data_IF_154011267921
#
_entry.id   IF_154011267921
#
_cell.length_a   1.000
_cell.length_b   1.000
_cell.length_c   1.000
_cell.angle_alpha   90.00
_cell.angle_beta   90.00
_cell.angle_gamma   90.00
#
_symmetry.space_group_name_H-M   'P 1'
#
loop_
_entity.id
_entity.type
_entity.pdbx_description
1 polymer ?
#
# COMPACT_ATOMS: atom_id res chain seq x y z
N UNK A 1 -10.41 -14.47 25.05
CA UNK A 1 -10.48 -15.94 24.33
C UNK A 1 -8.91 -15.62 23.52
N UNK A 2 -7.90 -16.58 24.21
CA UNK A 2 -6.41 -16.26 23.20
C UNK A 2 -7.08 -17.48 21.81
N UNK A 3 -6.87 -16.50 20.81
CA UNK A 3 -6.58 -18.11 19.94
C UNK A 3 -5.65 -18.03 19.57
N UNK A 4 -5.68 -19.74 19.69
CA UNK A 4 -4.13 -20.36 19.57
C UNK A 4 -4.22 -20.77 17.97
N UNK A 5 -3.29 -20.83 17.20
CA UNK A 5 -3.28 -21.71 15.95
C UNK A 5 -3.27 -22.82 15.86
N UNK A 6 -4.07 -23.51 14.92
CA UNK A 6 -4.33 -25.25 14.97
C UNK A 6 -2.84 -25.22 14.20
N UNK A 7 -2.57 -26.64 14.34
CA UNK A 7 -1.14 -26.87 13.58
C UNK A 7 -1.18 -26.87 11.88
N UNK A 8 -2.66 -27.04 11.36
CA UNK A 8 -3.27 -26.55 10.07
C UNK A 8 -2.99 -25.16 9.71
N UNK A 9 -3.37 -24.19 10.68
CA UNK A 9 -2.88 -23.09 10.18
C UNK A 9 -1.69 -22.37 10.19
N UNK A 10 -1.09 -22.58 11.46
CA UNK A 10 0.83 -23.00 11.35
C UNK A 10 1.41 -23.51 10.28
N UNK A 11 0.96 -24.28 9.48
CA UNK A 11 1.62 -24.93 8.90
C UNK A 11 1.15 -24.18 7.07
N UNK A 12 0.48 -23.65 7.01
CA UNK A 12 0.07 -22.82 6.23
C UNK A 12 0.32 -21.17 6.07
N UNK A 13 1.03 -21.00 7.34
CA UNK A 13 1.76 -19.61 7.46
C UNK A 13 3.49 -19.79 6.96
N UNK A 14 3.68 -21.01 6.73
CA UNK A 14 5.04 -21.15 5.78
C UNK A 14 5.16 -21.30 4.77
N UNK A 15 3.99 -21.39 3.93
CA UNK A 15 3.97 -21.67 2.51
C UNK A 15 4.32 -20.66 1.53
N UNK A 16 5.63 -21.32 0.58
CA UNK A 16 5.97 -20.19 -0.33
C UNK A 16 4.68 -19.60 -0.82
N UNK A 17 5.12 -17.78 -0.99
CA UNK A 17 4.11 -16.91 -1.64
C UNK A 17 3.49 -17.43 -3.31
N UNK A 18 2.61 -17.35 -3.91
CA UNK A 18 2.80 -17.47 -4.76
C UNK A 18 2.57 -16.20 -5.99
N UNK A 19 2.41 -16.71 -7.42
CA UNK A 19 2.35 -15.67 -8.33
C UNK A 19 1.31 -15.28 -7.96
N UNK A 20 -0.29 -15.74 -8.04
CA UNK A 20 -1.43 -15.26 -7.87
C UNK A 20 -1.78 -14.80 -6.73
N UNK A 21 -1.90 -15.02 -5.45
CA UNK A 21 -1.38 -14.03 -4.40
C UNK A 21 -0.80 -12.83 -4.27
N UNK A 22 0.35 -12.87 -4.83
CA UNK A 22 0.95 -11.88 -5.66
C UNK A 22 0.27 -10.32 -6.25
N UNK A 23 -0.04 -11.24 -7.35
CA UNK A 23 -1.42 -10.50 -8.46
C UNK A 23 -2.43 -10.08 -7.46
N UNK A 24 -2.90 -10.85 -7.04
CA UNK A 24 -4.24 -10.75 -6.22
C UNK A 24 -4.01 -9.44 -5.05
N UNK A 25 -3.13 -9.80 -4.28
CA UNK A 25 -2.82 -8.77 -3.37
C UNK A 25 -2.71 -7.19 -3.67
N UNK A 26 -2.06 -7.00 -4.77
CA UNK A 26 -1.39 -5.75 -5.78
C UNK A 26 -2.91 -5.18 -6.36
N UNK A 27 -3.45 -6.31 -6.70
CA UNK A 27 -5.01 -5.44 -7.22
C UNK A 27 -6.24 -5.09 -6.20
N UNK A 28 -6.03 -5.92 -5.16
CA UNK A 28 -6.72 -5.51 -3.69
C UNK A 28 -6.30 -4.30 -3.59
N UNK A 29 -5.43 -3.29 -3.69
CA UNK A 29 -4.88 -2.27 -3.32
C UNK A 29 -5.83 -1.19 -4.11
N UNK A 30 -6.59 0.27 -3.65
CA UNK A 30 -7.46 0.74 -3.95
C UNK A 30 -6.56 1.67 -4.89
N UNK A 31 -7.25 2.41 -6.31
CA UNK A 31 -6.19 3.22 -7.33
C UNK A 31 -6.12 4.64 -6.87
N UNK A 32 -6.77 4.92 -5.67
CA UNK A 32 -6.89 6.65 -5.15
C UNK A 32 -6.07 6.40 -4.03
N UNK A 33 -5.18 5.54 -3.79
CA UNK A 33 -3.99 5.64 -3.23
C UNK A 33 -3.07 6.97 -3.52
N UNK A 34 -2.65 7.63 -2.62
CA UNK A 34 -1.29 8.67 -2.86
C UNK A 34 -0.37 8.19 -3.98
N UNK A 35 0.45 8.82 -4.48
CA UNK A 35 0.99 8.15 -6.03
C UNK A 35 2.99 8.46 -4.23
N UNK A 36 3.65 6.91 -5.05
CA UNK A 36 4.76 7.10 -4.41
C UNK A 36 5.75 8.58 -4.64
N UNK A 37 6.67 8.91 -4.23
CA UNK A 37 8.00 9.91 -4.91
C UNK A 37 8.02 10.00 -6.30
N UNK A 38 7.68 9.05 -6.85
CA UNK A 38 7.99 9.23 -8.26
C UNK A 38 6.89 10.07 -8.95
N UNK A 39 5.34 10.17 -8.31
CA UNK A 39 4.16 10.54 -9.00
C UNK A 39 3.39 9.65 -9.61
N UNK A 40 3.66 8.35 -9.36
CA UNK A 40 2.71 7.22 -10.74
C UNK A 40 1.76 7.11 -9.12
N UNK A 41 0.57 6.31 -9.45
CA UNK A 41 -0.55 6.00 -8.34
C UNK A 41 -0.57 4.70 -8.61
N UNK A 42 -1.28 4.25 -7.43
CA UNK A 42 -1.49 2.20 -7.69
C UNK A 42 -2.22 2.37 -9.21
N UNK A 43 -3.35 2.99 -10.01
CA UNK A 43 -3.93 2.78 -10.61
C UNK A 43 -2.76 2.80 -11.82
N UNK A 44 -1.80 3.82 -12.27
CA UNK A 44 -0.82 3.57 -13.43
C UNK A 44 0.01 2.27 -13.24
N UNK A 45 -0.01 1.83 -12.09
CA UNK A 45 0.79 0.17 -11.98
C UNK A 45 -0.36 -0.95 -12.33
N UNK A 46 -1.28 -0.79 -12.41
CA UNK A 46 -2.39 -1.83 -12.52
C UNK A 46 -2.81 -1.40 -14.03
N UNK A 47 -2.90 -0.46 -14.55
CA UNK A 47 -2.89 -0.70 -15.95
C UNK A 47 -1.75 -0.74 -16.53
N UNK A 48 -0.26 -0.83 -16.46
CA UNK A 48 0.68 -1.41 -17.10
C UNK A 48 0.92 -2.35 -16.68
N UNK A 49 0.28 -3.78 -15.70
CA UNK A 49 0.57 -4.35 -15.56
C UNK A 49 0.81 -5.71 -16.61
N UNK A 50 0.38 -5.68 -18.01
CA UNK A 50 0.32 -6.73 -18.59
C UNK A 50 2.07 -6.21 -19.12
N UNK A 51 2.60 -5.07 -18.94
CA UNK A 51 4.31 -4.70 -19.46
C UNK A 51 5.09 -4.98 -18.18
N UNK A 52 4.76 -5.13 -16.97
CA UNK A 52 5.39 -4.65 -15.66
C UNK A 52 5.03 -5.84 -14.99
N UNK A 53 4.06 -6.54 -14.87
CA UNK A 53 3.69 -7.42 -13.80
C UNK A 53 4.36 -9.15 -13.38
N UNK A 54 5.06 -9.03 -14.62
CA UNK A 54 6.17 -10.33 -13.78
C UNK A 54 7.65 -9.56 -13.69
N UNK A 55 7.59 -8.63 -13.59
CA UNK A 55 8.54 -7.57 -13.20
C UNK A 55 8.79 -7.51 -11.38
N UNK A 56 7.71 -7.42 -11.10
CA UNK A 56 6.39 -7.38 -10.14
C UNK A 56 6.77 -8.23 -9.21
N UNK A 57 5.68 -9.64 -9.64
CA UNK A 57 6.29 -10.59 -9.58
C UNK A 57 7.61 -11.45 -9.34
N UNK A 58 8.20 -11.13 -9.75
CA UNK A 58 10.18 -11.99 -9.85
C UNK A 58 10.25 -10.80 -8.80
N UNK A 59 10.21 -9.67 -8.59
CA UNK A 59 10.86 -8.81 -7.54
C UNK A 59 10.47 -9.29 -5.91
N UNK A 60 8.90 -9.67 -6.11
CA UNK A 60 8.41 -10.19 -4.36
C UNK A 60 9.00 -11.22 -4.28
N UNK A 61 8.92 -12.05 -5.10
CA UNK A 61 9.65 -13.84 -5.14
C UNK A 61 10.75 -13.65 -4.32
N UNK A 62 11.45 -13.14 -4.84
CA UNK A 62 13.08 -12.76 -4.85
C UNK A 62 12.96 -12.69 -3.58
N UNK A 63 12.46 -11.54 -2.74
CA UNK A 63 12.70 -10.61 -1.98
C UNK A 63 12.06 -11.80 -0.64
N UNK A 64 10.96 -12.44 -1.11
CA UNK A 64 10.29 -13.75 0.47
C UNK A 64 11.36 -14.51 0.08
N UNK A 65 12.21 -15.21 -0.96
CA UNK A 65 13.66 -15.89 -1.20
C UNK A 65 14.84 -15.50 -0.04
N UNK A 66 15.23 -14.25 -0.31
CA UNK A 66 16.31 -13.89 -0.13
C UNK A 66 16.46 -12.90 1.38
N UNK A 67 14.84 -12.24 1.64
CA UNK A 67 14.72 -11.28 2.35
C UNK A 67 15.32 -9.80 1.89
N UNK A 68 16.08 -9.31 0.82
CA UNK A 68 16.41 -8.31 0.57
C UNK A 68 15.50 -7.85 -0.47
N UNK A 69 15.40 -6.34 -0.16
CA UNK A 69 14.46 -5.40 -1.35
C UNK A 69 15.31 -4.47 -1.63
N UNK A 70 15.35 -3.78 -3.20
CA UNK A 70 15.66 -2.79 -3.38
C UNK A 70 15.12 -1.47 -2.63
N UNK A 71 16.69 -0.90 -2.36
CA UNK A 71 16.66 0.48 -1.27
C UNK A 71 15.65 1.53 -1.90
N UNK A 72 15.46 1.81 -3.13
CA UNK A 72 14.61 2.95 -3.98
C UNK A 72 13.54 2.09 -3.42
N UNK A 73 12.49 0.86 -3.27
CA UNK A 73 11.17 0.55 -3.43
C UNK A 73 10.85 0.87 -1.65
N UNK A 74 11.98 1.49 -1.26
CA UNK A 74 11.34 1.88 0.25
C UNK A 74 11.40 3.16 0.44
N UNK A 75 12.05 3.66 -1.04
CA UNK A 75 11.25 5.41 -0.66
C UNK A 75 9.86 5.78 -0.66
N UNK A 76 9.79 6.33 0.42
CA UNK A 76 8.03 7.11 0.75
C UNK A 76 8.39 8.66 0.50
N UNK A 77 7.13 9.48 0.31
CA UNK A 77 7.13 10.36 0.76
C UNK A 77 6.46 10.81 1.42
N UNK A 78 6.84 11.59 2.66
CA UNK A 78 6.13 11.85 3.97
C UNK A 78 5.63 13.54 3.90
N UNK A 79 4.18 13.52 3.72
CA UNK A 79 3.44 14.25 3.66
C UNK A 79 2.99 14.89 4.83
N UNK A 80 3.09 15.52 5.78
CA UNK A 80 2.98 16.33 7.10
C UNK A 80 1.25 16.87 6.50
N UNK A 81 0.27 16.27 7.25
CA UNK A 81 -0.78 16.75 6.81
C UNK A 81 -1.28 17.54 8.58
N UNK A 82 -1.27 18.85 9.07
CA UNK A 82 -1.66 19.76 10.21
C UNK A 82 -3.14 19.72 10.40
N UNK A 83 -2.89 18.91 11.81
CA UNK A 83 -3.87 18.55 12.42
C UNK A 83 -5.06 19.82 12.66
N UNK A 84 -4.69 21.16 13.37
CA UNK A 84 -5.09 22.17 13.55
C UNK A 84 -5.25 23.50 12.76
N UNK A 85 -4.80 23.49 11.38
CA UNK A 85 -5.47 24.23 10.28
C UNK A 85 -6.78 24.53 9.96
N UNK A 86 -7.50 23.30 10.23
CA UNK A 86 -8.73 23.39 10.04
C UNK A 86 -10.05 24.01 11.16
N UNK A 87 -9.17 24.70 12.51
CA UNK A 87 -10.12 24.77 13.73
C UNK A 87 -10.53 26.86 13.30
N UNK A 88 -9.51 27.31 12.55
CA UNK A 88 -9.60 28.75 12.25
C UNK A 88 -10.34 28.42 11.00
N UNK A 89 -10.33 27.61 10.00
CA UNK A 89 -11.31 27.20 8.90
C UNK A 89 -12.91 27.82 8.99
N UNK A 90 -13.41 26.56 10.32
CA UNK A 90 -14.64 26.48 10.82
C UNK A 90 -15.49 27.70 11.27
N UNK A 91 -14.47 28.60 11.89
CA UNK A 91 -14.95 29.57 12.75
C UNK A 91 -14.65 30.71 12.05
N UNK A 92 -14.29 30.91 11.33
CA UNK A 92 -14.26 31.71 9.97
C UNK A 92 -15.16 31.89 9.07
N UNK A 93 -15.61 30.50 8.81
CA UNK A 93 -17.59 30.38 7.88
C UNK A 93 -18.62 30.26 8.90
N UNK A 94 -18.20 29.62 10.20
CA UNK A 94 -19.60 29.97 11.31
C UNK A 94 -19.56 31.62 11.72
N UNK A 95 -18.62 32.38 11.40
CA UNK A 95 -18.64 33.63 11.67
C UNK A 95 -19.19 34.81 10.03
N UNK A 96 -19.10 33.87 9.09
CA UNK A 96 -19.88 34.48 7.97
C UNK A 96 -20.82 34.38 7.87
N UNK A 97 -21.38 33.51 8.16
CA UNK A 97 -23.35 33.21 8.18
C UNK A 97 -23.71 32.94 9.68
N UNK A 98 -23.44 33.72 10.33
CA UNK A 98 -24.40 34.69 11.13
C UNK A 98 -25.11 36.13 10.98
N UNK A 99 -26.76 36.12 10.41
CA UNK A 99 -27.19 37.00 10.32
C UNK A 99 -27.33 38.26 10.71
#
# INVERSE_FOLDING_TARGET
AQHILTESESAQLITPVTKDEIKEAFFYIDKDKSPGPNGYTVGFYKEAWPIIGEEIIRAVLEFFANGRLLKQINATLLAVIPKELFSGYYQQRLLRDVP
#
